data_IF_373862377889
#
_entry.id   IF_373862377889
#
_cell.length_a   1.000
_cell.length_b   1.000
_cell.length_c   1.000
_cell.angle_alpha   90.00
_cell.angle_beta   90.00
_cell.angle_gamma   90.00
#
_symmetry.space_group_name_H-M   'P 1'
#
loop_
_entity.id
_entity.type
_entity.pdbx_description
1 polymer ?
#
# COMPACT_ATOMS: atom_id res chain seq x y z
N UNK A 1 11.29 18.78 -4.05
CA UNK A 1 10.43 18.54 -3.42
C UNK A 1 9.80 17.13 -3.13
N UNK A 2 10.62 15.76 -2.21
CA UNK A 2 10.15 14.21 -2.70
C UNK A 2 9.81 13.44 -1.42
N UNK A 3 9.08 14.24 -0.75
CA UNK A 3 8.74 14.16 0.71
C UNK A 3 6.74 13.29 0.68
N UNK A 4 6.13 13.91 -0.25
CA UNK A 4 4.86 13.46 -0.43
C UNK A 4 4.38 12.38 -0.79
N UNK A 5 5.82 11.93 -1.87
CA UNK A 5 5.91 10.35 -2.54
C UNK A 5 6.15 9.06 -1.66
N UNK A 6 6.63 9.25 -0.72
CA UNK A 6 7.56 8.61 0.21
C UNK A 6 6.11 8.63 1.27
N UNK A 7 5.13 9.55 1.91
CA UNK A 7 4.03 9.51 2.42
C UNK A 7 3.08 8.69 1.88
N UNK A 8 2.93 8.85 0.53
CA UNK A 8 1.33 7.94 -0.47
C UNK A 8 2.51 6.74 -0.21
N UNK A 9 3.48 5.94 -0.57
CA UNK A 9 4.31 4.59 -0.29
C UNK A 9 3.67 4.20 1.14
N UNK A 10 3.97 4.97 1.74
CA UNK A 10 3.72 4.45 3.50
C UNK A 10 2.31 4.40 3.86
N UNK A 11 1.29 5.24 3.60
CA UNK A 11 -0.28 5.13 3.35
C UNK A 11 -0.91 4.14 2.42
N UNK A 12 -0.16 3.66 1.70
CA UNK A 12 -1.02 2.92 0.31
C UNK A 12 0.07 1.15 0.69
N UNK A 13 0.94 1.33 1.43
CA UNK A 13 2.01 -0.16 1.54
C UNK A 13 2.13 -1.11 2.87
N UNK A 14 2.33 0.78 3.74
CA UNK A 14 3.11 0.42 5.38
C UNK A 14 4.24 0.45 4.91
N UNK A 15 4.58 -1.06 4.48
CA UNK A 15 6.26 -1.27 4.29
C UNK A 15 6.48 -1.67 3.37
N UNK A 16 6.66 -0.98 1.92
CA UNK A 16 6.50 -1.09 0.40
C UNK A 16 8.11 -1.79 0.80
N UNK A 17 8.84 -2.74 -0.20
CA UNK A 17 9.85 -3.75 -0.40
C UNK A 17 11.50 -2.46 0.00
N UNK A 18 11.61 -0.87 -0.54
CA UNK A 18 12.27 -0.03 -0.65
C UNK A 18 12.12 0.45 1.49
N UNK A 19 11.25 0.26 1.97
CA UNK A 19 11.22 0.53 3.44
C UNK A 19 11.35 -0.36 4.64
N UNK A 20 12.88 -0.36 4.73
CA UNK A 20 13.99 -0.90 5.29
C UNK A 20 13.78 -0.64 7.01
N UNK A 21 13.34 -1.27 8.16
CA UNK A 21 13.27 -1.28 9.29
C UNK A 21 14.72 -2.22 9.76
N UNK A 22 15.54 -1.03 10.21
CA UNK A 22 17.29 -1.82 10.39
C UNK A 22 17.30 -2.63 11.57
N UNK A 23 16.15 -3.01 12.48
CA UNK A 23 16.00 -4.06 13.65
C UNK A 23 14.73 -4.75 13.77
N UNK A 24 14.22 -5.35 13.06
CA UNK A 24 12.61 -5.28 13.14
C UNK A 24 12.55 -6.04 14.41
N UNK A 25 11.62 -5.58 15.41
CA UNK A 25 11.34 -6.63 16.10
C UNK A 25 11.07 -7.91 16.08
N UNK A 26 11.93 -9.11 16.92
CA UNK A 26 11.48 -10.87 16.48
C UNK A 26 10.41 -10.91 17.71
N UNK A 27 9.78 -10.51 18.39
CA UNK A 27 8.72 -10.33 19.49
C UNK A 27 9.83 -10.78 20.56
N UNK A 28 11.21 -10.66 21.25
CA UNK A 28 11.64 -11.12 21.83
C UNK A 28 12.15 -9.65 22.55
N UNK A 29 11.89 -9.79 24.44
CA UNK A 29 12.80 -8.14 24.95
C UNK A 29 13.81 -7.90 24.43
N UNK A 30 14.51 -8.73 24.05
CA UNK A 30 16.49 -8.31 23.56
C UNK A 30 15.86 -7.22 21.78
N UNK A 31 14.80 -8.23 21.12
CA UNK A 31 14.67 -7.89 19.65
C UNK A 31 14.20 -6.42 19.90
N UNK A 32 13.68 -6.13 20.95
CA UNK A 32 12.90 -4.96 20.94
C UNK A 32 14.19 -3.63 21.54
N UNK A 33 14.46 -4.18 22.13
CA UNK A 33 15.48 -3.33 22.64
C UNK A 33 16.73 -3.01 21.37
N UNK A 34 16.71 -3.90 20.33
CA UNK A 34 17.87 -3.50 19.48
C UNK A 34 16.84 -2.61 18.35
N UNK A 35 15.85 -3.04 18.08
CA UNK A 35 14.36 -2.28 17.73
C UNK A 35 14.66 -0.48 18.20
N UNK A 36 14.78 -0.40 19.47
CA UNK A 36 14.83 0.72 19.73
C UNK A 36 15.97 1.84 19.89
N UNK A 37 17.03 0.79 20.11
CA UNK A 37 18.12 1.53 19.69
C UNK A 37 18.54 1.63 18.41
N UNK A 38 18.16 1.30 17.55
CA UNK A 38 18.33 1.15 16.19
C UNK A 38 16.85 2.56 15.59
N UNK A 39 15.98 2.42 16.38
CA UNK A 39 15.14 4.03 16.24
C UNK A 39 15.33 5.33 16.45
N UNK A 40 16.79 5.40 17.23
CA UNK A 40 17.13 6.33 18.22
C UNK A 40 18.84 6.92 17.41
N UNK A 41 19.33 7.18 16.17
CA UNK A 41 20.66 6.96 15.63
C UNK A 41 21.24 8.36 16.79
N UNK A 42 22.48 8.23 17.01
CA UNK A 42 23.17 9.04 17.76
C UNK A 42 23.75 10.10 16.69
N UNK A 43 23.29 10.18 15.28
CA UNK A 43 23.52 11.12 13.83
C UNK A 43 22.58 11.75 13.77
N UNK A 44 21.31 11.31 14.58
CA UNK A 44 20.26 12.76 13.95
C UNK A 44 20.33 13.99 14.15
N UNK A 45 20.57 14.70 13.56
CA UNK A 45 20.83 16.26 13.79
C UNK A 45 19.85 16.64 14.82
N UNK A 46 20.42 17.80 15.21
CA UNK A 46 19.60 18.94 16.64
C UNK A 46 18.42 19.39 15.73
N UNK A 47 17.88 19.90 14.60
CA UNK A 47 16.64 20.60 14.42
C UNK A 47 15.81 19.18 13.68
N UNK A 48 16.57 18.05 12.71
CA UNK A 48 15.91 17.28 12.96
C UNK A 48 14.81 16.69 13.93
N UNK A 49 15.30 16.20 15.29
CA UNK A 49 15.22 16.08 16.57
C UNK A 49 14.09 16.69 17.16
N UNK A 50 14.33 18.48 16.82
CA UNK A 50 13.17 18.94 16.98
C UNK A 50 11.93 19.54 16.52
N UNK A 51 12.13 18.76 14.92
CA UNK A 51 10.40 18.48 14.14
C UNK A 51 9.87 17.47 13.76
N UNK A 52 10.24 16.54 14.74
CA UNK A 52 8.82 15.84 15.19
C UNK A 52 9.90 14.71 16.16
N UNK A 53 9.06 13.67 16.04
CA UNK A 53 9.05 12.50 17.18
C UNK A 53 10.26 11.90 18.26
N UNK A 54 10.87 13.23 18.83
CA UNK A 54 12.39 13.12 19.56
C UNK A 54 13.24 12.83 18.60
N UNK A 55 13.65 12.54 17.49
CA UNK A 55 14.46 11.67 16.90
C UNK A 55 14.63 10.48 16.43
N UNK A 56 12.88 9.95 16.66
CA UNK A 56 12.90 8.41 16.31
C UNK A 56 12.71 8.35 15.02
N UNK A 57 13.49 7.67 14.37
CA UNK A 57 13.76 7.35 12.82
C UNK A 57 13.33 5.60 13.13
N UNK A 58 12.09 5.00 13.22
CA UNK A 58 12.03 3.67 13.13
C UNK A 58 12.49 2.82 12.36
N UNK A 59 12.19 3.62 10.33
CA UNK A 59 12.77 2.76 9.10
C UNK A 59 13.05 3.80 8.45
N UNK A 60 14.06 3.29 7.36
CA UNK A 60 14.27 4.33 5.94
C UNK A 60 14.25 4.29 4.94
N UNK A 61 14.42 4.51 3.80
CA UNK A 61 14.13 4.65 2.57
C UNK A 61 15.35 4.04 1.97
N UNK A 62 15.26 2.92 1.48
CA UNK A 62 16.81 2.17 0.32
C UNK A 62 16.81 3.21 -0.74
N UNK A 63 17.62 2.82 -2.21
CA UNK A 63 17.79 4.06 -2.82
C UNK A 63 16.97 4.21 -4.17
N UNK A 64 16.14 2.45 -3.98
CA UNK A 64 15.35 2.51 -5.52
C UNK A 64 14.07 2.66 -4.88
N UNK A 65 13.36 3.40 -3.73
CA UNK A 65 12.47 3.89 -3.17
C UNK A 65 11.70 4.79 -4.65
N UNK A 66 12.55 5.63 -5.47
CA UNK A 66 11.75 5.93 -6.95
C UNK A 66 10.71 5.38 -7.39
N UNK A 67 11.57 4.29 -8.22
CA UNK A 67 11.40 3.38 -8.50
C UNK A 67 9.61 2.21 -8.29
N UNK A 68 9.81 2.41 -6.96
CA UNK A 68 8.87 1.31 -6.12
C UNK A 68 7.42 2.63 -6.11
N UNK A 69 8.03 3.79 -6.43
CA UNK A 69 6.85 5.12 -5.93
C UNK A 69 6.47 4.95 -7.81
N UNK A 70 7.06 4.76 -8.72
CA UNK A 70 7.04 5.36 -10.25
C UNK A 70 6.20 3.96 -10.67
N UNK A 71 6.53 2.81 -10.06
CA UNK A 71 5.30 1.96 -10.28
C UNK A 71 4.24 1.42 -10.10
N UNK A 72 4.14 2.38 -8.36
CA UNK A 72 2.89 2.11 -7.85
C UNK A 72 1.69 3.31 -8.60
N UNK A 73 2.71 4.71 -8.90
CA UNK A 73 1.70 5.86 -9.22
C UNK A 73 1.40 5.10 -11.19
N UNK A 74 1.90 4.29 -11.65
CA UNK A 74 1.97 3.94 -12.76
C UNK A 74 1.89 5.08 -14.02
N UNK A 75 2.58 5.82 -14.02
CA UNK A 75 2.16 7.08 -14.54
C UNK A 75 0.84 8.08 -14.59
N UNK A 76 0.07 7.89 -13.61
CA UNK A 76 -1.06 8.16 -13.42
C UNK A 76 -2.37 7.99 -13.77
N UNK A 77 -2.02 6.00 -13.99
CA UNK A 77 -3.13 5.78 -14.51
C UNK A 77 -3.95 5.64 -13.07
N UNK A 78 -5.19 4.64 -12.78
CA UNK A 78 -6.06 4.39 -11.69
C UNK A 78 -5.73 3.05 -11.22
N UNK A 79 -5.93 3.35 -10.05
CA UNK A 79 -5.19 2.03 -9.33
C UNK A 79 -6.25 1.86 -7.77
N UNK A 80 -6.37 0.77 -7.68
CA UNK A 80 -7.09 0.40 -6.15
C UNK A 80 -5.61 0.69 -4.98
N UNK A 81 -5.79 1.48 -3.91
CA UNK A 81 -4.79 1.34 -3.23
C UNK A 81 -4.16 -0.12 -2.57
N UNK A 82 -2.89 -0.92 -2.63
CA UNK A 82 -2.33 -1.55 -2.36
C UNK A 82 -3.01 -2.39 -0.83
N UNK A 83 -3.19 -1.45 -0.13
CA UNK A 83 -3.70 -1.87 1.27
C UNK A 83 -5.01 -2.27 0.63
N UNK A 84 -6.03 -1.59 0.01
CA UNK A 84 -7.53 -1.81 -0.04
C UNK A 84 -7.33 -3.41 -0.59
N UNK A 85 -6.92 -3.57 -2.13
CA UNK A 85 -6.25 -4.76 -2.14
C UNK A 85 -6.25 -5.76 -1.69
N UNK A 86 -5.11 -5.50 -0.36
CA UNK A 86 -5.05 -6.38 -0.18
C UNK A 86 -5.65 -6.97 1.77
N UNK A 87 -6.07 -5.66 2.19
CA UNK A 87 -6.48 -5.91 3.64
C UNK A 87 -8.18 -5.50 3.66
N UNK A 88 -8.62 -4.89 3.04
CA UNK A 88 -9.82 -4.34 2.93
C UNK A 88 -10.79 -5.32 1.56
N UNK A 89 -10.75 -4.56 0.60
CA UNK A 89 -11.84 -4.59 -0.65
C UNK A 89 -11.56 -6.09 -1.08
N UNK A 90 -10.67 -7.12 -0.58
CA UNK A 90 -10.45 -8.54 -0.87
C UNK A 90 -11.39 -9.87 0.02
N UNK A 91 -12.23 -9.21 0.99
CA UNK A 91 -12.97 -9.81 1.45
C UNK A 91 -14.47 -10.30 0.52
N UNK A 92 -14.68 -9.14 0.11
CA UNK A 92 -16.08 -8.91 -1.07
C UNK A 92 -15.58 -8.42 -2.39
N UNK A 93 -15.00 -9.52 -3.29
CA UNK A 93 -14.20 -9.52 -4.41
C UNK A 93 -15.39 -9.09 -5.51
N UNK A 94 -16.69 -9.97 -5.19
CA UNK A 94 -17.78 -9.81 -6.20
C UNK A 94 -18.31 -8.48 -6.26
N UNK A 95 -18.73 -8.36 -5.14
CA UNK A 95 -19.09 -6.62 -4.49
C UNK A 95 -18.00 -5.73 -5.34
N UNK A 96 -17.74 -5.55 -4.92
CA UNK A 96 -16.32 -4.72 -5.29
C UNK A 96 -16.20 -4.71 -6.83
N UNK A 97 -16.10 -5.45 -7.38
CA UNK A 97 -16.05 -6.24 -8.93
C UNK A 97 -17.84 -5.42 -9.78
N UNK A 98 -18.88 -5.78 -9.02
CA UNK A 98 -20.09 -5.22 -9.31
C UNK A 98 -20.24 -3.62 -9.14
N UNK A 99 -19.71 -3.65 -8.20
CA UNK A 99 -19.50 -1.58 -7.90
C UNK A 99 -19.15 -1.00 -9.36
N UNK A 100 -17.55 -1.52 -9.68
CA UNK A 100 -17.11 -0.81 -10.45
C UNK A 100 -17.59 -1.01 -11.54
N UNK A 101 -18.62 -2.16 -12.16
CA UNK A 101 -18.72 -2.23 -13.27
C UNK A 101 -20.23 -1.29 -13.39
N UNK A 102 -21.11 -1.20 -12.35
CA UNK A 102 -22.01 -0.14 -12.35
C UNK A 102 -21.63 0.87 -12.55
N UNK A 103 -20.68 1.58 -11.60
CA UNK A 103 -19.61 2.98 -11.84
C UNK A 103 -19.32 3.64 -13.73
N UNK A 104 -18.80 2.70 -13.90
CA UNK A 104 -18.57 2.62 -15.87
C UNK A 104 -19.84 2.10 -16.59
N UNK A 105 -21.00 1.50 -16.08
CA UNK A 105 -22.24 1.82 -16.82
C UNK A 105 -23.13 2.80 -16.66
N UNK A 106 -23.12 3.04 -15.08
CA UNK A 106 -24.25 4.59 -14.65
C UNK A 106 -23.14 5.87 -15.50
N UNK A 107 -22.27 5.96 -15.82
CA UNK A 107 -21.86 7.43 -15.84
C UNK A 107 -20.67 7.58 -16.74
N UNK A 108 -21.03 7.89 -18.05
CA UNK A 108 -19.99 8.57 -19.09
C UNK A 108 -18.94 9.47 -18.80
N UNK A 109 -18.13 9.50 -17.57
CA UNK A 109 -17.19 10.02 -17.11
C UNK A 109 -15.80 9.99 -18.38
N UNK A 110 -15.00 11.15 -18.75
CA UNK A 110 -14.11 11.77 -18.76
C UNK A 110 -12.52 11.73 -17.66
N UNK A 111 -13.25 11.76 -16.83
CA UNK A 111 -11.76 11.95 -16.25
C UNK A 111 -11.89 11.64 -14.39
N UNK A 112 -11.24 10.88 -13.68
CA UNK A 112 -11.43 10.82 -12.65
C UNK A 112 -10.63 11.48 -11.80
N UNK A 113 -11.17 11.97 -10.54
CA UNK A 113 -10.80 12.68 -8.89
C UNK A 113 -10.26 12.23 -7.74
N UNK A 114 -8.93 11.18 -7.80
CA UNK A 114 -8.77 10.70 -6.31
C UNK A 114 -8.27 11.83 -5.88
N UNK A 115 -8.29 11.22 -4.20
CA UNK A 115 -8.09 11.77 -3.34
C UNK A 115 -6.55 11.45 -3.08
N UNK A 116 -5.89 10.66 -3.73
CA UNK A 116 -4.59 10.82 -3.88
C UNK A 116 -3.86 10.90 -5.77
N UNK A 117 -2.28 11.19 -4.98
CA UNK A 117 -1.69 11.56 -6.43
C UNK A 117 -2.15 13.34 -7.00
N UNK A 118 -1.71 12.80 -8.68
CA UNK A 118 -2.21 14.17 -9.37
C UNK A 118 -3.67 14.10 -9.60
N UNK A 119 -4.36 15.12 -9.73
CA UNK A 119 -5.77 14.91 -10.17
C UNK A 119 -5.58 16.36 -10.77
N UNK A 120 -6.41 16.16 -11.72
CA UNK A 120 -7.61 15.30 -12.57
C UNK A 120 -6.57 14.30 -13.13
N UNK A 121 -7.03 12.74 -13.24
CA UNK A 121 -6.69 11.67 -13.97
C UNK A 121 -7.56 11.41 -15.63
N UNK A 122 -7.05 12.14 -16.39
CA UNK A 122 -7.61 11.52 -18.17
C UNK A 122 -7.90 10.05 -17.63
N UNK A 123 -9.33 9.46 -17.47
CA UNK A 123 -9.93 7.86 -17.38
C UNK A 123 -10.79 8.02 -17.94
N UNK A 124 -11.39 6.55 -18.68
CA UNK A 124 -12.57 6.16 -18.95
C UNK A 124 -13.43 5.19 -18.50
N UNK A 125 -14.42 4.88 -18.66
CA UNK A 125 -14.48 3.06 -18.41
C UNK A 125 -13.53 1.83 -18.31
N UNK A 126 -12.58 1.58 -19.53
CA UNK A 126 -11.54 0.74 -19.80
C UNK A 126 -10.21 1.02 -18.45
N UNK A 127 -10.21 2.23 -18.45
CA UNK A 127 -8.87 2.46 -17.60
C UNK A 127 -9.45 2.56 -15.98
N UNK A 128 -10.71 2.64 -15.86
CA UNK A 128 -11.59 2.08 -14.46
C UNK A 128 -11.33 1.26 -14.15
N UNK A 129 -12.39 0.00 -14.95
CA UNK A 129 -12.20 -1.70 -14.85
C UNK A 129 -10.74 -2.21 -14.65
N UNK A 130 -9.83 -1.51 -15.59
CA UNK A 130 -8.81 -2.50 -15.56
C UNK A 130 -7.86 -1.89 -14.04
N UNK A 131 -8.15 -0.80 -13.31
CA UNK A 131 -8.16 -0.60 -11.75
C UNK A 131 -8.38 -1.84 -10.51
N UNK A 132 -9.56 -2.04 -11.11
CA UNK A 132 -10.66 -3.13 -10.08
C UNK A 132 -10.39 -4.64 -10.87
N UNK A 133 -9.40 -4.98 -11.64
CA UNK A 133 -9.20 -6.33 -12.43
C UNK A 133 -8.60 -6.95 -11.17
N UNK A 134 -7.91 -7.02 -10.61
CA UNK A 134 -7.52 -7.47 -9.80
C UNK A 134 -8.30 -8.23 -8.62
N UNK A 135 -9.81 -7.72 -8.58
CA UNK A 135 -10.83 -8.72 -7.78
C UNK A 135 -11.76 -9.40 -8.69
N UNK A 136 -11.52 -9.52 -9.90
CA UNK A 136 -12.00 -10.09 -10.85
C UNK A 136 -11.71 -11.61 -11.07
N UNK A 137 -12.37 -12.59 -11.60
CA UNK A 137 -12.23 -14.32 -11.08
C UNK A 137 -10.75 -14.36 -11.23
N UNK A 138 -10.18 -13.98 -12.23
CA UNK A 138 -9.04 -14.35 -13.35
C UNK A 138 -7.93 -13.27 -12.47
N UNK A 139 -7.98 -12.13 -11.43
CA UNK A 139 -7.38 -11.10 -11.64
C UNK A 139 -6.08 -11.04 -10.63
N UNK A 140 -5.02 -11.00 -11.09
CA UNK A 140 -3.65 -10.86 -10.55
C UNK A 140 -3.30 -8.83 -10.47
N UNK A 141 -2.83 -8.91 -9.32
CA UNK A 141 -2.34 -7.14 -9.48
C UNK A 141 -0.93 -7.43 -10.34
N UNK A 142 -1.28 -6.12 -11.15
CA UNK A 142 -0.02 -5.61 -11.47
C UNK A 142 1.13 -5.04 -10.63
N UNK A 143 0.80 -4.58 -9.13
CA UNK A 143 1.80 -4.47 -8.26
C UNK A 143 2.94 -5.45 -8.14
N UNK A 144 4.37 -5.22 -7.76
CA UNK A 144 5.08 -5.91 -7.60
C UNK A 144 4.78 -7.30 -6.21
N UNK A 145 5.18 -8.32 -6.02
CA UNK A 145 4.73 -9.29 -5.17
C UNK A 145 6.04 -8.60 -3.48
N UNK A 146 7.10 -8.43 -4.45
CA UNK A 146 8.11 -7.33 -3.18
C UNK A 146 7.20 -6.74 -2.01
N UNK A 147 6.49 -5.83 -3.16
CA UNK A 147 6.13 -4.21 -1.99
C UNK A 147 4.48 -4.87 -1.53
N UNK A 148 3.87 -5.99 -1.96
CA UNK A 148 2.68 -6.32 -1.48
C UNK A 148 3.10 -7.30 -0.39
N UNK A 149 4.29 -7.95 -0.34
CA UNK A 149 4.35 -8.86 1.05
C UNK A 149 4.19 -8.66 2.28
N UNK A 150 4.52 -7.46 2.59
CA UNK A 150 3.99 -7.13 4.02
C UNK A 150 2.48 -6.63 3.84
N UNK A 151 1.73 -6.25 3.33
CA UNK A 151 0.83 -6.51 3.73
C UNK A 151 0.01 -7.80 3.76
N UNK A 152 0.53 -8.72 2.86
CA UNK A 152 0.00 -10.29 2.55
C UNK A 152 0.79 -10.63 3.97
N UNK A 153 1.19 -10.28 5.08
CA UNK A 153 1.84 -11.34 5.79
C UNK A 153 1.11 -10.87 6.80
N UNK A 154 1.04 -9.44 6.86
CA UNK A 154 0.43 -8.44 8.08
C UNK A 154 -1.50 -9.19 7.95
N UNK A 155 -1.90 -9.00 6.80
CA UNK A 155 -3.27 -10.03 6.68
C UNK A 155 -3.36 -11.35 7.18
N UNK A 156 -2.57 -12.41 6.87
CA UNK A 156 -2.50 -13.16 7.31
C UNK A 156 -2.28 -13.54 9.03
N UNK A 157 -1.68 -12.55 9.45
CA UNK A 157 -2.06 -12.30 11.04
C UNK A 157 -3.22 -11.77 11.05
N UNK A 158 -3.80 -10.74 11.16
CA UNK A 158 -5.53 -10.32 11.23
C UNK A 158 -6.48 -11.14 11.62
N UNK A 159 -5.79 -12.43 10.30
CA UNK A 159 -7.07 -13.42 9.78
C UNK A 159 -6.45 -14.31 10.97
N UNK A 160 -5.15 -14.47 11.29
CA UNK A 160 -5.04 -15.57 12.21
C UNK A 160 -5.26 -15.32 13.87
N UNK A 161 -5.64 -13.56 13.79
CA UNK A 161 -6.17 -13.03 15.17
C UNK A 161 -7.55 -13.62 15.38
N UNK A 162 -8.00 -13.40 14.32
CA UNK A 162 -9.66 -13.47 14.35
C UNK A 162 -10.09 -12.20 13.79
N UNK A 163 -9.25 -10.83 13.90
CA UNK A 163 -9.51 -9.40 13.64
C UNK A 163 -10.35 -9.14 12.67
N UNK A 164 -10.02 -9.68 11.34
CA UNK A 164 -10.87 -9.85 9.85
C UNK A 164 -11.08 -11.34 9.60
N UNK A 165 -12.59 -11.45 8.68
CA UNK A 165 -12.75 -12.71 7.80
C UNK A 165 -11.38 -13.09 6.70
N UNK A 166 -11.37 -13.80 6.73
CA UNK A 166 -10.15 -14.85 5.63
C UNK A 166 -11.25 -14.11 4.65
N UNK A 167 -10.06 -14.47 3.04
CA UNK A 167 -10.72 -13.86 1.96
C UNK A 167 -11.65 -15.11 1.57
N UNK A 168 -12.80 -15.02 0.47
CA UNK A 168 -13.41 -15.73 0.09
C UNK A 168 -12.29 -16.80 -0.87
N UNK A 169 -12.80 -18.34 -1.07
CA UNK A 169 -12.48 -18.74 -1.82
C UNK A 169 -13.00 -18.69 -3.25
N UNK A 170 -11.89 -17.66 -4.23
CA UNK A 170 -12.04 -18.02 -5.35
C UNK A 170 -13.13 -19.23 -6.08
N UNK A 171 -14.60 -19.12 -6.48
CA UNK A 171 -14.75 -19.75 -7.12
C UNK A 171 -14.15 -20.43 -8.45
N UNK A 172 -13.54 -21.59 -8.61
CA UNK A 172 -13.07 -21.74 -10.47
C UNK A 172 -14.26 -21.56 -11.11
N UNK A 173 -13.25 -21.05 -12.31
CA UNK A 173 -14.74 -20.49 -13.36
C UNK A 173 -15.00 -21.84 -13.98
#
# INVERSE_FOLDING_TARGET
ARGWQKICMFALYFQSSPLLVAAEPDGTLAGAARFLRSAFPPEVPAPARALGWKGFIAWRWDASWPNAFETLSGGGRPVVPPILQEIVLARDPEEVSRFATRVADDFDFTSIVPAHFDAPVPAQRDAWLDAFRPFGPTGSSSLPDADLAFLRQFEKTLVSQGTIRPRPVRSAP
#
